data_IF_078121202144
#
_entry.id   IF_078121202144
#
_cell.length_a   1.000
_cell.length_b   1.000
_cell.length_c   1.000
_cell.angle_alpha   90.00
_cell.angle_beta   90.00
_cell.angle_gamma   90.00
#
_symmetry.space_group_name_H-M   'P 1'
#
loop_
_entity.id
_entity.type
_entity.pdbx_description
1 polymer ?
#
# COMPACT_ATOMS: atom_id res chain seq x y z
N UNK A 1 9.04 33.10 -13.47
CA UNK A 1 8.46 31.72 -14.20
C UNK A 1 7.54 31.52 -13.18
N UNK A 2 6.23 31.56 -13.85
CA UNK A 2 4.97 31.58 -12.68
C UNK A 2 5.18 30.33 -12.17
N UNK A 3 4.79 30.38 -10.59
CA UNK A 3 4.24 28.97 -9.67
C UNK A 3 3.73 27.47 -10.61
N UNK A 4 2.38 28.14 -11.59
CA UNK A 4 1.72 27.09 -12.22
C UNK A 4 2.52 26.97 -13.19
N UNK A 5 3.37 27.30 -14.17
CA UNK A 5 4.37 26.82 -14.92
C UNK A 5 5.71 25.45 -14.37
N UNK A 6 6.20 25.87 -12.55
CA UNK A 6 6.46 24.79 -12.34
C UNK A 6 6.17 23.51 -12.18
N UNK A 7 4.84 23.62 -11.26
CA UNK A 7 3.61 22.89 -11.22
C UNK A 7 3.76 21.51 -12.64
N UNK A 8 3.14 22.46 -13.72
CA UNK A 8 3.18 21.67 -14.77
C UNK A 8 4.03 20.71 -15.34
N UNK A 9 5.00 21.33 -15.37
CA UNK A 9 6.31 20.62 -15.69
C UNK A 9 6.89 19.43 -14.26
N UNK A 10 6.56 19.39 -13.67
CA UNK A 10 6.89 18.63 -12.39
C UNK A 10 5.78 17.68 -12.86
N UNK A 11 4.62 17.73 -13.29
CA UNK A 11 3.81 16.81 -13.36
C UNK A 11 3.83 16.03 -14.62
N UNK A 12 4.75 16.50 -15.69
CA UNK A 12 4.70 15.94 -17.26
C UNK A 12 6.25 14.89 -17.36
N UNK A 13 6.82 15.72 -16.15
CA UNK A 13 7.84 14.72 -15.42
C UNK A 13 7.65 13.81 -15.13
N UNK A 14 7.31 13.79 -14.17
CA UNK A 14 6.44 12.58 -13.19
C UNK A 14 5.69 11.36 -13.94
N UNK A 15 4.82 12.11 -14.53
CA UNK A 15 4.37 10.95 -15.18
C UNK A 15 5.27 10.67 -16.57
N UNK A 16 5.96 10.77 -17.33
CA UNK A 16 6.96 10.67 -18.38
C UNK A 16 7.82 9.28 -17.76
N UNK A 17 7.94 9.66 -16.24
CA UNK A 17 8.56 8.03 -15.46
C UNK A 17 7.41 7.48 -15.01
N UNK A 18 6.36 7.81 -14.44
CA UNK A 18 5.21 7.16 -14.03
C UNK A 18 4.58 6.06 -15.52
N UNK A 19 5.03 6.23 -16.83
CA UNK A 19 4.69 5.89 -17.24
C UNK A 19 5.35 4.60 -18.03
N UNK A 20 6.24 4.62 -18.27
CA UNK A 20 7.53 3.21 -18.60
C UNK A 20 7.62 2.15 -17.41
N UNK A 21 7.58 2.89 -16.25
CA UNK A 21 7.51 2.46 -14.65
C UNK A 21 6.30 1.23 -14.40
N UNK A 22 5.01 1.86 -14.74
CA UNK A 22 3.77 1.30 -14.68
C UNK A 22 3.25 0.24 -15.62
N UNK A 23 3.74 0.37 -16.67
CA UNK A 23 4.14 -0.50 -17.72
C UNK A 23 4.87 -1.65 -17.57
N UNK A 24 6.23 -1.62 -17.05
CA UNK A 24 7.19 -2.32 -16.90
C UNK A 24 6.52 -3.20 -15.49
N UNK A 25 6.23 -2.75 -14.56
CA UNK A 25 5.44 -3.42 -13.18
C UNK A 25 4.45 -4.59 -13.92
N UNK A 26 3.45 -3.90 -14.67
CA UNK A 26 2.38 -4.86 -14.98
C UNK A 26 2.90 -5.84 -15.66
N UNK A 27 3.86 -6.30 -16.95
CA UNK A 27 4.32 -7.09 -17.50
C UNK A 27 4.49 -8.16 -15.94
N UNK A 28 5.84 -7.55 -15.15
CA UNK A 28 6.44 -8.26 -14.03
C UNK A 28 5.85 -8.86 -13.40
N UNK A 29 4.56 -8.37 -12.85
CA UNK A 29 3.46 -9.45 -12.42
C UNK A 29 2.46 -9.75 -13.52
N UNK A 30 2.74 -10.24 -14.63
CA UNK A 30 2.18 -11.18 -15.51
C UNK A 30 3.22 -12.29 -15.34
N UNK A 31 4.53 -12.05 -16.02
CA UNK A 31 5.44 -12.91 -16.11
C UNK A 31 6.23 -13.81 -14.53
N UNK A 32 5.94 -13.15 -13.10
CA UNK A 32 5.74 -13.86 -12.21
C UNK A 32 4.81 -14.45 -12.03
N UNK A 33 3.53 -13.94 -12.30
CA UNK A 33 2.16 -14.90 -12.90
C UNK A 33 2.05 -16.40 -13.28
N UNK A 34 3.07 -16.28 -14.32
CA UNK A 34 3.17 -17.37 -14.99
C UNK A 34 4.11 -18.71 -14.37
N UNK A 35 5.27 -17.95 -13.61
CA UNK A 35 5.91 -19.09 -13.05
C UNK A 35 4.70 -19.82 -11.37
N UNK A 36 4.09 -19.07 -11.32
CA UNK A 36 3.13 -19.16 -10.46
C UNK A 36 1.61 -20.36 -11.37
N UNK A 37 2.32 -20.59 -12.69
CA UNK A 37 1.03 -21.38 -13.11
C UNK A 37 -0.49 -20.51 -13.82
N UNK A 38 -0.28 -19.03 -13.75
CA UNK A 38 -0.78 -18.63 -14.82
C UNK A 38 -1.26 -19.26 -16.41
N UNK A 39 -2.36 -19.22 -16.89
CA UNK A 39 -2.07 -19.52 -18.16
C UNK A 39 -1.43 -18.90 -19.09
N UNK A 40 -1.12 -19.06 -19.82
CA UNK A 40 -0.52 -18.24 -21.19
C UNK A 40 -1.40 -18.63 -22.06
N UNK A 41 -2.22 -17.22 -23.40
CA UNK A 41 -2.99 -16.99 -24.00
C UNK A 41 -2.07 -18.41 -25.28
N UNK A 42 -3.11 -18.79 -26.04
CA UNK A 42 -3.00 -19.39 -27.34
C UNK A 42 -1.86 -18.90 -27.84
N UNK A 43 -0.87 -19.54 -28.61
CA UNK A 43 0.00 -19.48 -29.32
C UNK A 43 1.38 -18.42 -28.81
N UNK A 44 0.97 -18.37 -27.58
CA UNK A 44 2.30 -17.26 -26.90
C UNK A 44 2.94 -18.03 -26.11
N UNK A 45 4.23 -18.43 -25.47
CA UNK A 45 5.00 -19.00 -24.53
C UNK A 45 4.76 -18.56 -23.33
N UNK A 46 4.64 -17.16 -23.14
CA UNK A 46 4.63 -16.48 -21.51
C UNK A 46 2.94 -15.99 -21.62
N UNK A 47 2.75 -15.67 -20.58
CA UNK A 47 1.93 -14.94 -19.99
C UNK A 47 2.25 -13.52 -20.08
N UNK A 48 1.95 -12.78 -20.93
CA UNK A 48 2.16 -11.20 -20.77
C UNK A 48 0.67 -10.38 -20.40
N UNK A 49 -0.45 -10.92 -21.33
CA UNK A 49 -1.68 -10.62 -20.76
C UNK A 49 -2.89 -11.80 -20.89
N UNK A 50 -4.26 -11.73 -20.58
CA UNK A 50 -4.88 -12.69 -20.17
C UNK A 50 -5.59 -13.23 -21.62
N UNK A 51 -5.80 -14.36 -21.78
CA UNK A 51 -6.56 -15.09 -22.85
C UNK A 51 -7.88 -14.40 -22.89
N UNK A 52 -8.86 -13.89 -22.20
CA UNK A 52 -9.87 -13.01 -22.27
C UNK A 52 -9.13 -11.29 -22.92
N UNK A 53 -8.70 -11.24 -22.74
CA UNK A 53 -7.93 -10.20 -23.25
C UNK A 53 -7.53 -9.91 -24.68
N UNK A 54 -6.97 -11.32 -25.05
CA UNK A 54 -6.46 -11.72 -26.86
C UNK A 54 -7.32 -11.83 -27.05
N UNK A 55 -8.60 -12.97 -27.18
CA UNK A 55 -9.79 -13.05 -27.86
C UNK A 55 -10.06 -11.32 -27.84
N UNK A 56 -10.31 -10.77 -26.81
CA UNK A 56 -11.50 -9.31 -27.03
C UNK A 56 -10.39 -8.68 -28.41
N UNK A 57 -9.16 -8.29 -28.40
CA UNK A 57 -8.52 -7.79 -29.11
C UNK A 57 -8.00 -8.18 -30.41
N UNK A 58 -8.35 -9.41 -30.62
CA UNK A 58 -7.75 -10.45 -31.97
C UNK A 58 -7.09 -10.46 -31.95
N UNK A 59 -5.76 -10.29 -31.58
CA UNK A 59 -4.45 -10.94 -30.97
C UNK A 59 -3.70 -10.70 -29.79
N UNK A 60 -2.74 -11.38 -29.34
CA UNK A 60 -1.97 -11.67 -28.17
C UNK A 60 -1.06 -10.25 -28.14
N UNK A 61 -0.71 -9.83 -29.61
CA UNK A 61 -0.05 -8.51 -30.04
C UNK A 61 -0.35 -7.25 -29.64
N UNK A 62 -2.10 -7.34 -30.48
CA UNK A 62 -2.50 -6.18 -30.25
C UNK A 62 -2.73 -5.79 -28.18
N UNK A 63 -3.12 -6.90 -27.85
CA UNK A 63 -3.88 -7.41 -26.38
C UNK A 63 -2.39 -6.96 -25.68
N UNK A 64 -1.39 -7.24 -26.04
CA UNK A 64 -0.35 -6.32 -25.99
C UNK A 64 0.15 -4.90 -25.74
N UNK A 65 0.11 -4.54 -26.30
CA UNK A 65 -0.05 -3.29 -26.52
C UNK A 65 -1.08 -2.20 -25.96
N UNK A 66 -2.45 -2.68 -26.19
CA UNK A 66 -3.65 -1.95 -24.95
C UNK A 66 -3.14 -1.88 -23.99
N UNK A 67 -2.46 -3.21 -23.21
CA UNK A 67 -2.07 -3.40 -22.07
C UNK A 67 -1.11 -2.71 -21.27
N UNK A 68 -0.18 -2.14 -22.72
CA UNK A 68 1.31 -1.58 -22.17
C UNK A 68 0.74 -0.08 -21.93
N UNK A 69 -0.17 0.18 -23.06
CA UNK A 69 -0.69 1.95 -23.10
C UNK A 69 -1.52 1.97 -21.36
N UNK A 70 -2.56 1.33 -21.27
CA UNK A 70 -3.18 1.48 -20.26
C UNK A 70 -2.43 1.15 -18.44
N UNK A 71 -0.99 0.40 -18.51
CA UNK A 71 -0.95 0.17 -17.56
C UNK A 71 0.53 1.29 -17.46
N UNK A 72 1.18 1.83 -18.55
CA UNK A 72 1.15 2.79 -18.72
C UNK A 72 0.95 4.11 -18.16
N UNK A 73 -0.38 4.44 -18.81
CA UNK A 73 -1.15 5.46 -18.16
C UNK A 73 -1.76 5.62 -16.73
N UNK A 74 -1.35 4.19 -15.94
CA UNK A 74 -1.91 4.36 -14.81
C UNK A 74 -0.46 4.33 -13.84
N UNK A 75 0.35 3.85 -14.19
CA UNK A 75 1.78 4.73 -13.58
C UNK A 75 2.23 5.87 -13.90
N UNK A 76 1.68 6.38 -14.71
CA UNK A 76 1.99 7.67 -15.19
C UNK A 76 0.72 8.91 -14.10
N UNK A 77 -0.63 8.20 -14.15
CA UNK A 77 -1.37 8.82 -12.86
C UNK A 77 -0.74 8.62 -11.39
N UNK A 78 -0.44 7.34 -11.15
CA UNK A 78 -0.19 7.23 -9.43
C UNK A 78 1.51 7.86 -9.39
N UNK A 79 2.25 7.86 -10.58
CA UNK A 79 3.41 9.13 -9.78
C UNK A 79 3.25 10.31 -9.56
N UNK A 80 2.22 11.01 -10.07
CA UNK A 80 1.57 12.24 -9.81
C UNK A 80 1.01 12.59 -8.71
N UNK A 81 0.85 11.45 -8.15
CA UNK A 81 0.49 11.03 -6.36
C UNK A 81 0.93 12.22 -5.73
N UNK A 82 2.23 12.99 -5.27
CA UNK A 82 2.58 13.27 -4.65
C UNK A 82 2.84 14.98 -4.68
N UNK A 83 2.52 15.22 -5.84
CA UNK A 83 1.93 16.99 -6.71
C UNK A 83 0.98 17.35 -6.06
N UNK A 84 -0.53 17.13 -5.35
CA UNK A 84 -1.00 17.72 -4.14
C UNK A 84 -0.51 18.18 -3.19
N UNK A 85 0.05 16.96 -2.75
CA UNK A 85 0.70 17.83 -1.32
C UNK A 85 1.84 18.75 -1.43
N UNK A 86 2.24 19.28 -3.01
CA UNK A 86 3.29 20.76 -3.01
C UNK A 86 2.42 22.04 -2.80
N UNK A 87 0.92 20.96 -3.08
CA UNK A 87 0.05 22.56 -3.49
C UNK A 87 -0.55 22.45 -1.58
N UNK A 88 -0.22 24.36 -1.37
CA UNK A 88 0.15 24.61 0.23
C UNK A 88 -1.47 24.78 0.33
N UNK A 89 -2.50 25.23 -1.03
CA UNK A 89 -3.50 25.31 -0.56
C UNK A 89 -4.48 24.16 -0.69
N UNK A 90 -5.35 23.57 -0.13
CA UNK A 90 -6.63 22.87 -0.32
C UNK A 90 -5.78 21.40 -0.90
N UNK A 91 -4.95 20.93 -0.13
CA UNK A 91 -4.09 19.54 -0.09
C UNK A 91 -5.22 18.26 -0.07
N UNK A 92 -5.84 18.47 0.70
CA UNK A 92 -6.94 17.35 0.87
C UNK A 92 -7.91 17.09 -0.20
N UNK A 93 -8.57 18.13 -0.48
CA UNK A 93 -9.20 18.33 -2.09
C UNK A 93 -8.51 17.72 -3.30
N UNK A 94 -7.50 18.33 -3.68
CA UNK A 94 -6.73 17.83 -4.92
C UNK A 94 -6.19 16.28 -4.39
N UNK A 95 -5.76 16.13 -3.64
CA UNK A 95 -5.52 14.76 -3.11
C UNK A 95 -6.68 13.55 -3.39
N UNK A 96 -7.98 14.09 -3.10
CA UNK A 96 -9.16 13.82 -3.48
C UNK A 96 -9.46 13.56 -4.83
N UNK A 97 -9.44 14.64 -5.55
CA UNK A 97 -9.56 14.32 -6.99
C UNK A 97 -8.64 13.98 -7.72
N UNK A 98 -7.61 13.51 -6.84
CA UNK A 98 -6.04 12.78 -7.79
C UNK A 98 -6.66 11.21 -7.76
N UNK A 99 -7.20 10.59 -5.97
CA UNK A 99 -7.59 9.49 -5.82
C UNK A 99 -8.96 9.34 -6.84
N UNK A 100 -9.60 10.24 -6.71
CA UNK A 100 -10.67 9.72 -8.15
C UNK A 100 -10.46 9.93 -9.85
N UNK A 101 -9.50 10.47 -9.91
CA UNK A 101 -8.66 10.09 -11.19
C UNK A 101 -7.70 9.00 -11.56
N UNK A 102 -6.94 8.41 -10.69
CA UNK A 102 -6.64 7.18 -10.00
C UNK A 102 -7.20 6.04 -10.14
N UNK A 103 -8.68 5.81 -9.73
CA UNK A 103 -9.93 5.23 -9.73
C UNK A 103 -10.18 4.94 -10.98
N UNK A 104 -10.62 5.89 -11.49
CA UNK A 104 -10.99 5.82 -12.81
C UNK A 104 -10.47 5.18 -13.78
N UNK A 105 -8.99 5.93 -13.71
CA UNK A 105 -8.05 5.32 -14.86
C UNK A 105 -8.04 3.76 -14.71
N UNK A 106 -7.81 3.68 -12.92
CA UNK A 106 -7.08 1.76 -12.89
C UNK A 106 -8.77 1.05 -13.30
N UNK A 107 -9.98 1.20 -13.14
CA UNK A 107 -11.39 0.86 -13.73
C UNK A 107 -11.01 0.81 -14.92
N UNK A 108 -10.64 1.79 -15.85
CA UNK A 108 -11.09 2.05 -17.33
C UNK A 108 -9.68 1.03 -18.26
N UNK A 109 -8.94 0.82 -17.08
CA UNK A 109 -7.03 -0.17 -17.37
C UNK A 109 -8.02 -1.36 -17.28
N UNK A 110 -8.53 -1.59 -16.16
CA UNK A 110 -8.91 -3.19 -16.02
C UNK A 110 -9.87 -4.06 -16.47
N UNK A 111 -10.83 -2.79 -17.06
CA UNK A 111 -11.97 -3.31 -17.81
C UNK A 111 -11.77 -3.43 -19.30
N UNK A 112 -10.54 -2.57 -19.81
CA UNK A 112 -10.20 -2.53 -21.06
C UNK A 112 -9.03 -3.91 -21.18
N UNK A 113 -8.28 -3.99 -19.99
CA UNK A 113 -7.06 -5.31 -19.96
C UNK A 113 -8.07 -6.72 -19.46
N UNK A 114 -9.23 -6.43 -19.51
CA UNK A 114 -9.74 -7.90 -18.80
C UNK A 114 -9.00 -8.11 -17.49
N UNK A 115 -8.84 -7.44 -16.87
CA UNK A 115 -7.96 -7.88 -15.62
C UNK A 115 -8.96 -8.42 -14.39
N UNK A 116 -10.17 -7.49 -14.16
CA UNK A 116 -11.12 -8.02 -13.44
C UNK A 116 -12.52 -9.25 -13.95
N UNK A 117 -11.72 -10.62 -13.70
CA UNK A 117 -12.97 -11.87 -14.04
C UNK A 117 -14.31 -11.13 -13.65
N UNK A 118 -14.55 -10.73 -12.17
CA UNK A 118 -15.70 -10.24 -11.24
C UNK A 118 -15.78 -9.01 -10.93
N UNK A 119 -17.06 -8.66 -10.76
CA UNK A 119 -17.27 -7.09 -9.95
C UNK A 119 -16.51 -7.25 -8.49
N UNK A 120 -16.42 -8.70 -8.15
CA UNK A 120 -15.75 -8.83 -6.57
C UNK A 120 -14.43 -8.11 -6.60
N UNK A 121 -13.60 -9.02 -7.44
CA UNK A 121 -12.46 -8.36 -7.56
C UNK A 121 -12.10 -6.84 -7.96
N UNK A 122 -12.84 -6.36 -8.55
CA UNK A 122 -12.51 -4.77 -8.80
C UNK A 122 -12.67 -4.28 -7.63
N UNK A 123 -13.91 -4.27 -6.92
CA UNK A 123 -14.02 -3.42 -5.62
C UNK A 123 -13.23 -3.68 -4.63
N UNK A 124 -12.29 -5.19 -4.40
CA UNK A 124 -11.81 -5.60 -3.97
C UNK A 124 -10.23 -4.44 -4.04
N UNK A 125 -9.92 -4.56 -5.19
CA UNK A 125 -8.57 -3.62 -5.82
C UNK A 125 -8.68 -2.36 -5.66
N UNK A 126 -9.97 -1.88 -5.84
CA UNK A 126 -10.57 -0.39 -5.45
C UNK A 126 -10.41 0.24 -4.17
N UNK A 127 -10.80 -1.01 -3.18
CA UNK A 127 -11.07 -0.67 -1.63
C UNK A 127 -9.21 -1.09 -1.47
N UNK A 128 -8.32 -1.58 -2.23
CA UNK A 128 -6.68 -1.86 -1.90
C UNK A 128 -6.44 -0.56 -1.97
N UNK A 129 -6.89 -0.07 -3.43
CA UNK A 129 -6.37 1.24 -3.66
C UNK A 129 -6.67 2.65 -2.60
N UNK A 130 -7.98 2.60 -2.18
CA UNK A 130 -8.06 3.54 -1.44
C UNK A 130 -7.48 3.12 0.22
N UNK A 131 -6.98 2.14 0.69
CA UNK A 131 -6.28 1.47 1.56
C UNK A 131 -4.67 2.57 1.43
N UNK A 132 -4.26 2.07 0.35
CA UNK A 132 -2.97 2.66 0.37
C UNK A 132 -2.92 4.41 -0.04
N UNK A 133 -4.27 4.91 -0.55
CA UNK A 133 -4.20 6.40 -0.54
C UNK A 133 -4.21 6.91 1.03
N UNK A 134 -4.95 6.00 1.83
CA UNK A 134 -4.77 6.50 3.24
C UNK A 134 -3.88 6.07 4.04
N UNK A 135 -2.93 5.35 3.92
CA UNK A 135 -1.52 5.04 4.47
C UNK A 135 -0.83 5.84 4.17
N UNK A 136 -0.53 6.04 2.62
CA UNK A 136 0.32 7.69 2.24
C UNK A 136 -0.33 8.93 3.10
N UNK A 137 -1.71 8.89 2.90
CA UNK A 137 -1.99 10.55 3.93
C UNK A 137 -1.07 10.21 5.02
N UNK A 138 -1.57 9.05 5.70
CA UNK A 138 -1.42 8.67 7.58
C UNK A 138 0.61 8.96 8.01
N UNK A 139 1.06 8.55 6.20
CA UNK A 139 2.50 8.61 6.38
C UNK A 139 3.06 9.99 6.54
N UNK A 140 2.18 10.70 5.19
CA UNK A 140 2.47 12.22 4.80
C UNK A 140 2.15 13.50 6.26
N UNK A 141 0.86 13.02 6.47
CA UNK A 141 0.47 13.52 7.78
C UNK A 141 1.51 13.68 9.07
N UNK A 142 2.12 12.45 9.33
CA UNK A 142 3.31 12.16 10.62
C UNK A 142 4.54 12.73 10.05
N UNK A 143 4.93 12.98 9.04
CA UNK A 143 6.17 13.77 8.47
C UNK A 143 6.06 14.74 8.38
N UNK A 144 4.89 15.58 8.06
CA UNK A 144 4.49 17.06 7.98
C UNK A 144 4.96 17.55 9.60
N UNK A 145 4.48 16.97 10.56
CA UNK A 145 4.42 16.76 11.93
C UNK A 145 5.07 17.17 12.23
N UNK A 146 6.67 16.23 12.05
CA UNK A 146 7.95 16.30 12.45
C UNK A 146 9.15 17.76 11.81
N UNK A 147 8.55 17.88 10.77
CA UNK A 147 9.03 19.30 10.38
C UNK A 147 8.46 19.86 10.49
N UNK A 148 7.10 20.83 11.04
CA UNK A 148 6.56 21.65 11.38
C UNK A 148 7.43 21.89 13.14
N UNK A 149 7.80 20.25 13.81
CA UNK A 149 8.62 20.77 15.10
C UNK A 149 10.01 20.91 14.75
N UNK A 150 10.47 20.73 14.04
CA UNK A 150 12.04 21.13 13.43
C UNK A 150 12.51 22.53 13.06
N UNK A 151 11.23 22.78 12.26
CA UNK A 151 11.35 24.44 12.30
C UNK A 151 10.75 24.81 13.36
N UNK A 152 9.49 24.98 14.19
CA UNK A 152 9.98 25.61 15.50
C UNK A 152 10.72 25.21 16.38
N UNK A 153 11.61 24.31 16.55
CA UNK A 153 12.82 24.31 17.46
C UNK A 153 13.84 24.76 16.91
N UNK A 154 14.33 25.29 15.52
CA UNK A 154 15.32 25.70 14.64
C UNK A 154 15.21 27.46 14.81
N UNK A 155 13.39 28.18 15.14
CA UNK A 155 13.25 29.29 15.06
C UNK A 155 13.34 29.41 17.07
N UNK A 156 13.58 28.54 17.28
CA UNK A 156 13.05 29.38 18.97
C UNK A 156 11.78 29.78 19.34
N UNK A 157 11.16 29.03 19.20
CA UNK A 157 9.44 28.90 19.46
C UNK A 157 9.46 27.61 20.51
N UNK A 158 8.83 28.29 21.69
CA UNK A 158 8.45 27.11 22.25
C UNK A 158 7.94 26.20 22.40
N UNK A 159 8.50 24.68 22.95
CA UNK A 159 8.08 23.81 22.14
C UNK A 159 6.77 22.67 22.65
N UNK A 160 5.58 22.80 21.51
CA UNK A 160 4.52 22.24 22.13
C UNK A 160 4.57 20.99 23.08
N UNK A 161 3.76 21.39 23.76
CA UNK A 161 3.28 20.90 25.19
C UNK A 161 3.40 19.14 24.80
N UNK A 162 4.11 18.46 25.24
CA UNK A 162 4.45 17.32 25.16
C UNK A 162 3.12 16.57 24.97
N UNK A 163 2.87 15.57 23.79
CA UNK A 163 1.76 15.32 23.73
C UNK A 163 1.39 13.87 24.22
N UNK A 164 0.28 13.44 24.90
CA UNK A 164 0.50 12.26 25.93
C UNK A 164 0.94 11.06 24.81
N UNK A 165 1.14 10.50 25.11
CA UNK A 165 1.80 8.76 24.68
C UNK A 165 0.92 7.96 24.18
N UNK A 166 -0.31 8.27 24.64
CA UNK A 166 -1.68 7.78 23.81
C UNK A 166 -1.97 8.58 22.39
N UNK A 167 -1.77 9.68 22.25
CA UNK A 167 -2.29 10.26 21.03
C UNK A 167 -1.15 9.70 19.71
N UNK A 168 0.39 9.86 20.34
CA UNK A 168 0.94 9.29 19.67
C UNK A 168 0.93 8.33 19.03
N UNK A 169 0.79 6.96 19.98
CA UNK A 169 0.41 5.85 19.57
C UNK A 169 -0.79 5.56 18.99
N UNK A 170 -1.91 6.50 18.73
CA UNK A 170 -3.18 6.37 18.19
C UNK A 170 -2.91 6.14 16.54
N UNK A 171 -2.41 6.84 16.06
CA UNK A 171 -1.91 6.20 14.62
C UNK A 171 -1.44 5.04 14.04
N UNK A 172 -0.55 4.81 15.05
CA UNK A 172 -0.33 3.42 14.88
C UNK A 172 -0.69 2.05 15.16
N UNK A 173 -2.26 2.39 16.35
CA UNK A 173 -3.11 1.30 16.14
C UNK A 173 -4.35 1.50 15.45
N UNK A 174 -4.52 2.43 14.62
CA UNK A 174 -5.21 2.64 13.29
C UNK A 174 -4.75 2.11 12.23
N UNK A 175 -3.32 2.55 12.18
CA UNK A 175 -2.70 1.59 11.00
C UNK A 175 -2.47 -0.02 11.12
N UNK A 176 -2.13 -0.40 12.42
CA UNK A 176 -2.52 -2.07 12.80
C UNK A 176 -4.15 -2.19 12.77
N UNK A 177 -5.03 -2.22 13.22
CA UNK A 177 -6.04 -2.35 12.42
C UNK A 177 -6.45 -2.13 10.86
N UNK A 178 -6.08 -1.46 10.36
CA UNK A 178 -6.23 -1.46 9.22
C UNK A 178 -5.49 -3.03 8.45
N UNK A 179 -4.25 -2.23 8.59
CA UNK A 179 -3.14 -4.11 8.15
C UNK A 179 -3.64 -5.67 8.67
N UNK A 180 -4.20 -5.14 10.01
CA UNK A 180 -4.05 -7.02 10.39
C UNK A 180 -5.86 -6.95 10.23
N UNK A 181 -7.07 -6.44 10.27
CA UNK A 181 -8.67 -6.46 9.82
C UNK A 181 -8.88 -6.11 8.30
N UNK A 182 -8.31 -5.37 8.45
CA UNK A 182 -9.16 -4.97 6.49
C UNK A 182 -8.26 -5.64 4.96
N UNK A 183 -6.85 -5.68 5.42
CA UNK A 183 -5.94 -6.58 4.34
C UNK A 183 -6.15 -7.98 4.02
N UNK A 184 -6.09 -8.36 5.45
CA UNK A 184 -6.39 -10.34 4.91
C UNK A 184 -8.09 -10.40 3.94
N UNK A 185 -8.67 -9.34 4.60
CA UNK A 185 -10.23 -9.62 4.04
C UNK A 185 -9.99 -9.19 2.32
N UNK A 186 -9.36 -8.21 2.31
CA UNK A 186 -9.03 -8.00 0.81
C UNK A 186 -8.28 -8.95 0.17
N UNK A 187 -7.09 -9.00 1.00
CA UNK A 187 -6.80 -10.31 -0.25
C UNK A 187 -6.84 -11.31 -0.20
N UNK A 188 -8.29 -11.88 0.74
CA UNK A 188 -8.80 -13.10 0.64
C UNK A 188 -9.90 -13.00 -0.38
N UNK A 189 -10.76 -12.06 -0.56
CA UNK A 189 -11.73 -11.57 -2.12
C UNK A 189 -10.42 -11.62 -3.37
N UNK A 190 -9.05 -11.59 -3.59
CA UNK A 190 -8.41 -11.82 -4.35
C UNK A 190 -7.80 -12.89 -4.84
N UNK A 191 -7.78 -13.89 -3.62
CA UNK A 191 -7.16 -15.00 -3.56
C UNK A 191 -8.29 -16.28 -4.50
N UNK A 192 -8.00 -17.05 -5.12
CA UNK A 192 -8.51 -18.53 -5.30
C UNK A 192 -9.40 -19.05 -4.77
N UNK A 193 -10.31 -19.25 -4.66
CA UNK A 193 -11.15 -20.44 -3.99
C UNK A 193 -10.43 -21.52 -3.56
N UNK A 194 -9.62 -22.35 -4.22
CA UNK A 194 -8.77 -23.47 -4.08
C UNK A 194 -7.53 -23.24 -3.66
N UNK A 195 -7.01 -22.05 -3.65
CA UNK A 195 -5.65 -21.60 -3.70
C UNK A 195 -5.20 -20.48 -3.26
N UNK A 196 -4.80 -20.51 -1.54
CA UNK A 196 -5.06 -19.31 -0.61
C UNK A 196 -3.31 -18.56 -0.91
N UNK A 197 -2.53 -18.13 -2.07
CA UNK A 197 -1.12 -17.92 -1.98
C UNK A 197 -1.58 -16.15 -1.23
N UNK A 198 -2.30 -15.03 -1.67
CA UNK A 198 -2.21 -14.04 -1.05
C UNK A 198 -2.27 -14.26 0.64
N UNK A 199 -3.35 -14.53 1.34
CA UNK A 199 -3.83 -14.70 2.66
C UNK A 199 -3.22 -15.98 3.05
N UNK A 200 -2.64 -16.97 2.42
CA UNK A 200 -1.89 -18.06 3.20
C UNK A 200 -0.63 -18.33 3.27
N UNK A 201 0.11 -17.40 2.48
CA UNK A 201 1.78 -17.68 2.36
C UNK A 201 2.18 -16.15 2.22
N UNK A 202 1.99 -14.84 1.48
CA UNK A 202 1.89 -14.09 1.02
C UNK A 202 2.31 -12.95 2.48
N UNK A 203 0.68 -12.72 2.69
CA UNK A 203 0.38 -12.23 3.73
C UNK A 203 0.76 -12.70 5.37
N UNK A 204 0.73 -13.69 5.87
CA UNK A 204 1.80 -14.38 6.93
C UNK A 204 2.88 -14.51 7.42
N UNK A 205 3.34 -14.67 5.98
CA UNK A 205 5.11 -14.69 6.23
C UNK A 205 5.70 -13.57 5.86
N UNK A 206 5.08 -12.88 5.27
CA UNK A 206 5.82 -11.23 4.90
C UNK A 206 5.40 -10.38 5.26
N UNK A 207 3.76 -9.96 4.79
CA UNK A 207 3.43 -8.77 5.02
C UNK A 207 3.51 -8.57 6.59
N UNK A 208 2.58 -8.96 7.12
CA UNK A 208 2.60 -9.16 8.69
C UNK A 208 3.35 -8.95 9.31
N UNK A 209 4.56 -9.46 9.70
CA UNK A 209 5.88 -9.87 10.14
C UNK A 209 6.15 -8.25 9.95
N UNK A 210 6.52 -8.15 8.71
CA UNK A 210 7.38 -6.93 8.58
C UNK A 210 6.34 -5.59 9.03
N UNK A 211 5.04 -5.39 8.64
CA UNK A 211 4.44 -4.37 8.91
C UNK A 211 4.96 -4.44 10.92
N UNK A 212 4.10 -5.34 12.12
CA UNK A 212 4.17 -5.38 13.08
C UNK A 212 5.85 -5.04 13.30
N UNK A 213 7.09 -5.69 12.81
CA UNK A 213 7.97 -5.30 12.61
C UNK A 213 8.54 -3.72 12.81
N UNK A 214 8.90 -3.06 11.83
CA UNK A 214 8.52 -1.86 11.24
C UNK A 214 7.53 -1.03 12.52
N UNK A 215 6.50 -0.96 12.25
CA UNK A 215 5.66 -0.15 12.98
C UNK A 215 5.79 -0.13 14.41
N UNK A 216 6.17 -0.78 14.96
CA UNK A 216 6.81 -1.15 16.46
C UNK A 216 7.66 -0.64 16.42
N UNK A 217 8.96 -0.57 15.60
CA UNK A 217 10.33 0.00 15.60
C UNK A 217 9.90 1.74 15.81
N UNK A 218 8.85 2.02 15.37
CA UNK A 218 8.92 3.80 14.76
C UNK A 218 8.12 4.08 16.39
N UNK A 219 7.12 3.07 16.62
CA UNK A 219 6.69 3.61 17.69
C UNK A 219 7.62 3.66 18.70
N UNK A 220 8.49 2.33 18.86
CA UNK A 220 9.44 2.72 20.48
C UNK A 220 10.52 4.19 20.04
N UNK A 221 10.72 4.03 18.95
CA UNK A 221 11.70 5.74 18.57
C UNK A 221 10.51 6.59 18.99
N UNK A 222 9.34 7.07 19.74
CA UNK A 222 8.82 8.39 19.78
C UNK A 222 8.23 8.09 21.02
N UNK A 223 7.03 6.85 21.87
CA UNK A 223 6.82 6.76 23.01
C UNK A 223 7.89 6.35 23.55
N UNK A 224 7.09 6.11 24.90
CA UNK A 224 8.31 6.09 26.26
C UNK A 224 8.20 4.65 26.63
N UNK A 225 6.81 4.08 27.09
CA UNK A 225 6.43 3.06 27.02
C UNK A 225 5.03 2.29 26.26
N UNK A 226 4.60 2.92 25.57
CA UNK A 226 3.13 2.39 24.83
C UNK A 226 4.09 1.13 23.62
N UNK A 227 5.22 1.05 23.31
CA UNK A 227 5.64 0.52 22.65
C UNK A 227 5.52 -1.29 23.32
N UNK A 228 5.47 -0.95 24.46
CA UNK A 228 5.57 -2.45 25.17
C UNK A 228 3.75 -3.51 25.37
N UNK A 229 3.18 -2.78 24.92
CA UNK A 229 1.47 -2.93 24.89
C UNK A 229 1.51 -3.29 23.74
N UNK A 230 1.97 -2.55 22.77
CA UNK A 230 1.72 -2.51 20.75
C UNK A 230 2.06 -3.84 20.35
N UNK A 231 2.71 -5.01 20.95
CA UNK A 231 2.64 -6.39 20.61
C UNK A 231 1.29 -7.15 20.67
N UNK A 232 0.88 -6.48 22.39
CA UNK A 232 -0.81 -7.33 22.87
C UNK A 232 -1.49 -6.66 21.72
N UNK A 233 -1.56 -5.35 21.21
CA UNK A 233 -2.45 -4.84 20.56
C UNK A 233 -2.53 -5.94 19.17
N UNK A 234 -1.47 -6.11 18.35
CA UNK A 234 -1.23 -6.96 17.39
C UNK A 234 -1.90 -7.69 17.28
N UNK A 235 -1.50 -8.68 18.29
CA UNK A 235 -2.11 -10.04 18.75
C UNK A 235 -3.87 -10.38 18.45
N UNK A 236 -3.96 -9.44 19.21
CA UNK A 236 -5.82 -8.95 19.57
C UNK A 236 -6.05 -8.47 17.87
N UNK A 237 -5.61 -7.91 17.44
CA UNK A 237 -6.38 -7.81 16.21
C UNK A 237 -5.94 -8.54 14.95
N UNK A 238 -5.13 -9.54 15.21
CA UNK A 238 -4.71 -10.84 14.27
C UNK A 238 -5.98 -11.83 14.22
N UNK A 239 -6.68 -12.00 16.21
CA UNK A 239 -7.10 -12.79 16.17
C UNK A 239 -9.11 -13.14 15.57
N UNK A 240 -9.70 -11.64 15.34
CA UNK A 240 -10.73 -11.77 13.96
C UNK A 240 -10.18 -12.52 12.80
N UNK A 241 -9.71 -11.78 12.05
CA UNK A 241 -9.32 -12.94 11.11
C UNK A 241 -8.81 -13.99 11.38
N UNK A 242 -8.17 -14.65 11.98
CA UNK A 242 -8.01 -16.23 12.27
C UNK A 242 -8.93 -16.61 12.05
N UNK A 243 -10.32 -16.58 13.31
CA UNK A 243 -11.41 -17.16 13.26
C UNK A 243 -12.91 -16.61 12.25
N UNK A 244 -12.84 -15.56 12.01
CA UNK A 244 -13.56 -15.15 10.60
C UNK A 244 -13.27 -15.33 8.96
N UNK A 245 -11.94 -15.60 8.93
CA UNK A 245 -11.42 -15.47 7.51
C UNK A 245 -10.71 -17.24 7.28
N UNK A 246 -9.87 -17.54 8.23
CA UNK A 246 -8.88 -18.69 8.41
C UNK A 246 -9.83 -20.14 9.27
N UNK A 247 -8.68 -20.40 9.93
CA UNK A 247 -9.38 -22.06 10.75
C UNK A 247 -8.24 -21.92 12.10
N UNK A 248 -8.57 -22.74 13.36
CA UNK A 248 -7.57 -22.95 14.22
C UNK A 248 -6.31 -22.66 13.92
N UNK A 249 -6.03 -23.66 12.48
CA UNK A 249 -4.20 -23.86 12.23
C UNK A 249 -3.58 -22.34 12.08
N UNK A 250 -4.65 -21.07 11.63
CA UNK A 250 -3.67 -20.33 11.55
C UNK A 250 -3.34 -19.30 12.79
N UNK A 251 -3.70 -19.68 14.01
CA UNK A 251 -3.42 -19.46 15.24
C UNK A 251 -1.69 -18.87 15.60
N UNK A 252 -1.07 -19.35 14.18
CA UNK A 252 0.75 -19.06 14.53
C UNK A 252 0.37 -17.63 14.03
N UNK A 253 -0.01 -16.88 13.22
CA UNK A 253 -0.73 -15.72 12.79
C UNK A 253 -0.14 -14.62 13.81
N UNK A 254 -0.74 -14.91 15.09
CA UNK A 254 -1.21 -14.37 16.43
C UNK A 254 0.54 -14.03 17.14
N UNK A 255 0.78 -15.20 16.86
CA UNK A 255 2.14 -15.40 17.44
C UNK A 255 3.18 -14.66 16.95
N UNK A 256 2.87 -15.06 15.22
CA UNK A 256 3.71 -13.86 14.59
C UNK A 256 4.03 -12.74 14.61
N UNK A 257 2.41 -11.74 14.77
CA UNK A 257 2.39 -10.28 14.51
C UNK A 257 2.93 -10.29 16.08
N UNK A 258 2.45 -10.93 17.10
CA UNK A 258 3.55 -10.12 18.65
C UNK A 258 4.77 -10.70 18.76
N UNK A 259 5.50 -11.90 18.09
CA UNK A 259 6.91 -11.83 18.13
C UNK A 259 7.46 -10.33 17.45
N UNK A 260 6.87 -10.24 16.16
CA UNK A 260 7.57 -9.23 15.34
C UNK A 260 7.51 -8.04 15.98
N UNK A 261 6.38 -7.33 16.47
CA UNK A 261 6.55 -6.56 17.05
C UNK A 261 6.94 -6.44 18.44
N UNK A 262 7.38 -7.23 19.07
CA UNK A 262 7.93 -7.41 20.41
C UNK A 262 9.65 -7.18 19.91
N UNK A 263 9.86 -7.86 18.48
CA UNK A 263 11.50 -7.60 18.49
C UNK A 263 11.38 -6.06 17.67
N UNK A 264 10.47 -5.67 16.69
CA UNK A 264 10.54 -4.24 16.39
C UNK A 264 10.71 -3.41 17.51
N UNK A 265 9.79 -3.47 18.67
CA UNK A 265 9.76 -2.58 19.39
C UNK A 265 11.27 -2.71 20.71
N UNK A 266 11.87 -3.75 20.40
CA UNK A 266 13.04 -4.07 21.36
C UNK A 266 14.21 -3.04 20.26
N UNK A 267 14.61 -3.50 18.77
CA UNK A 267 15.27 -2.75 18.17
C UNK A 267 15.19 -1.45 18.28
N UNK A 268 13.76 -0.79 18.48
CA UNK A 268 13.45 0.93 18.57
C UNK A 268 14.25 1.55 19.90
N UNK A 269 14.17 0.76 20.96
CA UNK A 269 14.21 0.92 22.08
C UNK A 269 15.91 0.82 22.02
N UNK A 270 16.71 -0.22 21.59
CA UNK A 270 17.76 0.36 21.85
C UNK A 270 18.51 1.00 21.19
N UNK A 271 18.15 1.08 19.67
CA UNK A 271 18.40 2.34 18.43
C UNK A 271 18.40 3.81 19.63
N UNK A 272 17.49 4.22 20.03
CA UNK A 272 16.81 5.02 20.68
C UNK A 272 17.92 5.58 22.19
N UNK A 273 18.81 4.12 22.84
CA UNK A 273 19.68 4.26 23.67
C UNK A 273 21.11 4.72 23.09
N UNK A 274 21.57 3.87 22.03
CA UNK A 274 23.06 4.41 21.60
C UNK A 274 22.74 5.77 20.71
N UNK A 275 21.62 6.15 20.89
CA UNK A 275 22.25 7.50 19.94
C UNK A 275 22.06 9.18 21.36
N UNK A 276 22.39 8.43 22.26
CA UNK A 276 22.40 9.46 23.65
C UNK A 276 23.39 9.26 24.54
#
# INVERSE_FOLDING_TARGET
>A
MTERGEISRELVRRAAIGFPFGAALVYLVFLLGGLFGFPAPEGTAVPVVTAAMAERWGSPITAALVQFFWSGLLGAVLETAEVPFRLERRTALWSGVHFLLTAAVFSLAGWQCRWFPYRETWLCLLGLLLLCYLLMWAVRYVGWRQDVRAIRKGVGLPEEPEQPDCRKAAPYALLAAAVELLLPWLLRLLDARDVLVLTGIFYPFLILPLFCFFSSWSLAKRCRRLWLVYPVLCALLTLPCVFLLYNASALFQVWVSAIAALTGGLFGALWKKSRK
#
